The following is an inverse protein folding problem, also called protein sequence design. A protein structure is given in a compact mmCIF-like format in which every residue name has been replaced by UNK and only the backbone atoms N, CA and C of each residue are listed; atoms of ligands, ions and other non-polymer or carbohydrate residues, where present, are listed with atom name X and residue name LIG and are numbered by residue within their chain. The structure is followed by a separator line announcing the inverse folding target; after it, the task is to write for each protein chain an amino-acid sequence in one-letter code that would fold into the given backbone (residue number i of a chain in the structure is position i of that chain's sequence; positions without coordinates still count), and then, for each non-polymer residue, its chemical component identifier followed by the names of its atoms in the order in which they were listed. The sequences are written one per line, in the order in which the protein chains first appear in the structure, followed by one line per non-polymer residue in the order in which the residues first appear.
data_IF_250193653313
#
_entry.id   IF_250193653313
#
_cell.length_a   1.000
_cell.length_b   1.000
_cell.length_c   1.000
_cell.angle_alpha   90.00
_cell.angle_beta   90.00
_cell.angle_gamma   90.00
#
_symmetry.space_group_name_H-M   'P 1'
#
loop_
_entity.id
_entity.type
_entity.pdbx_description
1 polymer ?
#
# COMPACT_ATOMS: atom_id res chain seq x y z
N UNK A 1 0.23 6.73 7.81
CA UNK A 1 -0.03 5.53 8.96
C UNK A 1 -0.31 4.11 8.56
N UNK A 2 -0.99 4.07 7.73
CA UNK A 2 -1.60 2.84 6.84
C UNK A 2 -0.36 2.14 6.64
N UNK A 3 0.31 2.42 5.43
CA UNK A 3 1.81 2.10 5.13
C UNK A 3 2.31 0.69 6.13
N UNK A 4 2.53 2.11 7.28
CA UNK A 4 3.50 1.06 8.28
C UNK A 4 2.80 0.31 8.47
N UNK A 5 1.58 0.04 9.02
CA UNK A 5 0.92 -0.83 9.39
C UNK A 5 0.53 -2.18 9.00
N UNK A 6 0.99 -1.85 7.51
CA UNK A 6 1.36 -2.87 6.58
C UNK A 6 2.71 -3.44 6.46
N UNK A 7 3.43 -2.36 6.79
CA UNK A 7 4.91 -3.37 7.05
C UNK A 7 5.08 -3.94 8.20
N UNK A 8 4.42 -3.36 9.50
CA UNK A 8 4.26 -4.36 10.60
C UNK A 8 3.43 -5.63 10.51
N UNK A 9 2.56 -5.65 9.84
CA UNK A 9 1.92 -6.51 9.81
C UNK A 9 2.74 -7.64 8.69
N UNK A 10 3.35 -7.46 7.89
CA UNK A 10 4.11 -8.60 6.65
C UNK A 10 5.57 -8.97 7.83
N UNK A 11 6.03 -8.26 8.13
CA UNK A 11 7.17 -8.44 8.95
C UNK A 11 6.94 -9.32 10.22
N UNK A 12 5.34 -9.62 11.03
CA UNK A 12 5.00 -10.17 11.88
C UNK A 12 3.91 -11.35 11.64
N UNK A 13 4.31 -11.27 10.38
CA UNK A 13 3.24 -12.80 9.68
C UNK A 13 4.50 -14.15 10.02
N UNK A 14 3.74 -15.28 10.54
CA UNK A 14 4.36 -16.15 10.54
C UNK A 14 4.15 -16.87 8.83
N UNK A 15 3.70 -16.64 7.92
CA UNK A 15 3.88 -16.94 6.83
C UNK A 15 4.49 -16.02 6.00
N UNK A 16 5.90 -16.24 5.01
CA UNK A 16 6.61 -15.27 4.36
C UNK A 16 5.51 -14.75 3.32
N UNK A 17 5.81 -13.47 3.48
CA UNK A 17 5.24 -12.28 2.47
C UNK A 17 5.76 -12.04 1.00
N UNK A 18 5.68 -12.19 0.34
CA UNK A 18 6.22 -11.51 -1.33
C UNK A 18 5.41 -11.23 -1.97
N UNK A 19 5.95 -10.16 -2.46
CA UNK A 19 5.41 -9.02 -3.71
C UNK A 19 6.00 -8.86 -4.49
N UNK A 20 4.97 -8.88 -5.34
CA UNK A 20 5.21 -8.53 -7.09
C UNK A 20 4.60 -7.43 -7.64
N UNK A 21 5.31 -6.61 -8.54
CA UNK A 21 5.55 -5.57 -8.90
C UNK A 21 4.80 -5.84 -10.34
N UNK A 22 4.09 -5.32 -10.82
CA UNK A 22 3.45 -6.34 -11.90
C UNK A 22 3.81 -4.90 -13.01
N UNK A 23 3.59 -3.59 -12.71
CA UNK A 23 3.70 -2.21 -13.75
C UNK A 23 4.82 -1.20 -12.75
N UNK A 24 3.99 -0.62 -11.75
CA UNK A 24 4.23 0.32 -11.24
C UNK A 24 4.25 0.40 -9.17
N UNK A 25 4.96 0.45 -8.62
CA UNK A 25 5.56 0.71 -7.24
C UNK A 25 6.08 1.98 -6.59
N UNK A 26 5.11 2.89 -6.47
CA UNK A 26 5.55 4.28 -5.51
C UNK A 26 5.66 4.19 -4.33
N UNK A 27 6.34 4.77 -3.49
CA UNK A 27 6.26 5.74 -2.46
C UNK A 27 6.04 4.50 -0.93
N UNK A 28 5.02 4.43 -0.34
CA UNK A 28 4.59 3.24 0.70
C UNK A 28 4.98 1.98 -0.07
N UNK A 29 4.33 1.92 -1.50
CA UNK A 29 4.36 0.84 -2.67
C UNK A 29 5.53 0.16 -3.06
N UNK A 30 6.72 1.30 -2.96
CA UNK A 30 7.82 0.76 -2.76
C UNK A 30 9.21 -0.06 -1.52
N UNK A 31 8.50 1.03 -0.67
CA UNK A 31 8.85 0.14 0.73
C UNK A 31 8.16 -0.86 0.89
N UNK A 32 6.68 -1.41 0.95
CA UNK A 32 6.37 -2.91 0.90
C UNK A 32 7.40 -3.64 -0.19
N UNK A 33 7.40 -3.22 -1.43
CA UNK A 33 8.41 -3.95 -2.54
C UNK A 33 9.38 -4.44 -1.57
N UNK A 34 10.65 -3.50 -1.37
CA UNK A 34 11.67 -3.56 -1.25
C UNK A 34 11.81 -4.40 0.13
N UNK A 35 10.95 -4.30 1.04
CA UNK A 35 10.68 -4.62 2.56
C UNK A 35 10.24 -6.15 2.54
N UNK A 36 9.91 -6.83 1.81
CA UNK A 36 9.16 -7.96 1.48
C UNK A 36 10.36 -9.11 1.51
N UNK A 37 9.68 -10.13 2.10
CA UNK A 37 10.62 -11.47 2.49
C UNK A 37 11.31 -11.95 1.41
N UNK A 38 10.47 -11.29 0.40
CA UNK A 38 10.78 -12.16 -1.45
C UNK A 38 10.22 -11.35 -2.08
N UNK A 39 10.85 -9.97 -3.37
CA UNK A 39 9.50 -9.36 -3.90
C UNK A 39 10.51 -9.96 -5.53
N UNK A 40 9.43 -9.55 -6.40
CA UNK A 40 9.54 -9.84 -7.93
C UNK A 40 8.95 -8.56 -8.67
N UNK A 41 9.64 -8.11 -9.74
CA UNK A 41 9.17 -7.45 -10.71
C UNK A 41 9.25 -8.01 -12.04
N UNK A 42 7.92 -7.45 -12.88
CA UNK A 42 8.18 -7.84 -14.18
C UNK A 42 9.43 -6.75 -15.18
N UNK A 43 9.58 -6.86 -15.81
CA UNK A 43 10.56 -7.00 -16.93
C UNK A 43 10.67 -5.29 -17.15
N UNK A 44 9.45 -4.47 -17.20
CA UNK A 44 9.57 -3.17 -17.60
C UNK A 44 8.18 -2.45 -16.69
N UNK A 45 8.43 -3.02 -15.15
CA UNK A 45 7.75 -2.30 -14.07
C UNK A 45 8.87 -1.29 -13.43
N UNK A 46 8.21 -0.50 -12.92
CA UNK A 46 8.90 1.06 -12.63
C UNK A 46 8.43 1.01 -10.66
N UNK A 47 9.74 0.88 -10.21
CA UNK A 47 9.69 1.31 -8.56
C UNK A 47 10.57 3.07 -8.32
N UNK A 48 9.68 3.27 -7.32
CA UNK A 48 9.80 5.07 -7.07
C UNK A 48 10.05 4.88 -5.90
N UNK A 49 10.84 5.38 -5.15
CA UNK A 49 11.78 5.87 -3.74
C UNK A 49 11.65 7.28 -3.78
N UNK A 50 10.83 7.74 -3.06
CA UNK A 50 11.06 9.62 -2.64
C UNK A 50 10.67 9.64 -1.25
N UNK A 51 11.17 10.84 -0.95
CA UNK A 51 10.64 11.62 0.46
C UNK A 51 9.44 11.74 0.66
N UNK A 52 9.36 11.72 2.36
CA UNK A 52 7.99 12.68 2.26
C UNK A 52 7.31 13.62 1.55
N UNK A 53 5.85 13.42 1.37
CA UNK A 53 5.30 14.66 0.44
C UNK A 53 4.11 14.96 1.83
N UNK A 54 4.47 16.17 2.20
CA UNK A 54 3.55 16.34 3.48
C UNK A 54 2.91 18.14 3.19
N UNK A 55 1.96 18.68 3.90
CA UNK A 55 2.19 20.07 4.61
C UNK A 55 1.99 20.04 5.46
N UNK A 56 2.62 21.02 6.14
CA UNK A 56 2.70 21.86 7.31
C UNK A 56 2.03 23.05 7.81
N UNK A 57 0.71 23.21 8.65
CA UNK A 57 0.18 24.34 8.64
C UNK A 57 0.29 24.47 9.94
N UNK A 58 -0.09 25.90 10.72
CA UNK A 58 0.23 26.79 11.96
C UNK A 58 0.99 28.07 11.80
N UNK A 59 1.36 28.48 12.81
CA UNK A 59 2.37 28.90 13.35
C UNK A 59 3.99 29.00 13.28
N UNK A 60 4.60 29.64 12.76
CA UNK A 60 6.08 29.12 12.65
C UNK A 60 6.67 28.14 13.46
N UNK A 61 6.08 27.98 14.60
CA UNK A 61 6.45 27.29 15.59
C UNK A 61 6.45 25.88 15.55
N UNK A 62 5.04 26.16 15.21
CA UNK A 62 4.09 24.22 15.04
C UNK A 62 4.41 24.03 13.53
N UNK A 63 4.76 24.51 12.45
CA UNK A 63 5.44 24.27 11.24
C UNK A 63 7.03 23.51 11.37
N UNK A 64 7.52 24.24 12.10
CA UNK A 64 8.48 23.89 12.55
C UNK A 64 8.61 22.10 13.37
N UNK A 65 8.10 22.52 14.34
CA UNK A 65 7.90 20.92 15.02
C UNK A 65 7.41 20.15 14.14
N UNK A 66 6.21 20.24 13.12
CA UNK A 66 5.55 19.59 12.24
C UNK A 66 6.94 18.72 11.72
N UNK A 67 7.32 19.77 10.65
CA UNK A 67 8.24 18.94 9.81
C UNK A 67 9.50 18.47 10.31
N UNK A 68 9.92 18.75 12.04
CA UNK A 68 10.80 17.59 12.38
C UNK A 68 10.23 16.45 12.58
N UNK A 69 9.42 16.30 13.24
CA UNK A 69 8.61 14.93 13.26
C UNK A 69 8.45 14.51 12.10
N UNK A 70 8.39 14.92 11.24
CA UNK A 70 7.89 14.33 9.94
C UNK A 70 9.45 13.78 8.98
N UNK A 71 10.17 14.79 9.46
CA UNK A 71 11.66 14.12 9.42
C UNK A 71 11.83 13.06 9.36
N UNK A 72 12.30 13.05 10.87
CA UNK A 72 12.23 11.67 11.84
C UNK A 72 11.43 10.65 10.97
N UNK A 73 10.30 10.81 11.19
CA UNK A 73 9.28 9.83 10.35
C UNK A 73 9.88 8.88 9.37
N UNK A 74 10.06 10.00 8.33
CA UNK A 74 10.90 9.51 7.03
C UNK A 74 11.86 8.46 7.32
N UNK A 75 13.06 9.40 7.96
CA UNK A 75 14.04 8.74 7.95
C UNK A 75 14.27 6.93 8.65
N UNK A 76 13.03 6.80 9.42
CA UNK A 76 12.94 5.59 10.14
C UNK A 76 12.37 4.56 9.18
N UNK A 77 10.79 5.33 7.91
CA UNK A 77 10.89 4.51 7.31
C UNK A 77 11.85 4.13 6.04
N UNK A 78 13.15 5.19 5.55
CA UNK A 78 14.13 4.88 4.29
C UNK A 78 15.06 4.03 5.23
N UNK A 79 15.29 4.39 6.57
CA UNK A 79 16.38 3.07 7.32
C UNK A 79 16.37 2.34 6.68
N UNK A 80 15.55 0.86 6.28
CA UNK A 80 15.60 -0.78 6.05
C UNK A 80 15.85 -0.51 4.66
N UNK A 81 15.45 0.90 4.00
CA UNK A 81 15.26 0.54 2.44
C UNK A 81 17.04 0.59 1.97
N UNK A 82 17.27 1.86 2.94
CA UNK A 82 19.33 2.47 2.98
C UNK A 82 19.56 0.73 3.51
N UNK A 83 19.80 0.03 4.29
CA UNK A 83 20.18 -1.08 4.77
C UNK A 83 20.35 -2.52 4.04
N UNK A 84 18.81 -2.09 3.48
CA UNK A 84 19.01 -3.48 1.94
C UNK A 84 19.91 -3.17 1.00
N UNK A 85 19.85 -2.32 0.38
CA UNK A 85 21.13 -1.64 -0.11
C UNK A 85 22.33 -1.42 -0.13
N UNK A 86 22.32 -1.75 1.71
CA UNK A 86 24.03 -1.82 1.73
C UNK A 86 24.82 -0.38 2.07
N UNK A 87 23.72 0.76 2.18
CA UNK A 87 23.88 2.11 1.95
C UNK A 87 23.53 2.47 3.88
N UNK A 88 24.54 3.34 4.55
CA UNK A 88 24.00 4.67 5.39
C UNK A 88 22.50 5.13 5.18
N UNK A 89 21.85 5.26 6.23
CA UNK A 89 20.47 6.44 5.70
C UNK A 89 20.75 7.35 5.04
N UNK A 90 22.39 8.48 5.34
CA UNK A 90 22.69 9.89 4.57
C UNK A 90 23.30 9.84 3.62
N UNK A 91 24.14 8.55 2.99
CA UNK A 91 24.21 8.05 1.93
C UNK A 91 22.92 8.03 0.97
N UNK A 92 22.25 7.03 1.08
CA UNK A 92 21.04 6.66 0.63
C UNK A 92 20.55 7.87 0.35
N UNK A 93 20.52 9.20 1.33
CA UNK A 93 19.66 10.19 1.14
C UNK A 93 20.07 11.17 -0.16
N UNK A 94 21.48 11.37 0.26
CA UNK A 94 22.89 11.93 -0.97
C UNK A 94 22.44 11.25 -1.99
N UNK A 95 22.41 9.90 -2.18
CA UNK A 95 21.63 9.10 -3.81
C UNK A 95 20.50 9.63 -4.54
N UNK A 96 19.52 10.11 -3.33
CA UNK A 96 18.21 10.57 -3.78
C UNK A 96 17.87 11.31 -4.75
N UNK A 97 18.79 12.63 -3.44
CA UNK A 97 18.94 13.88 -4.20
C UNK A 97 19.92 13.93 -5.95
N UNK A 98 20.71 13.20 -5.86
CA UNK A 98 21.55 13.17 -7.10
C UNK A 98 20.97 12.56 -8.31
N UNK A 99 19.60 12.31 -7.93
CA UNK A 99 19.04 11.67 -9.11
C UNK A 99 18.06 12.73 -9.29
N UNK A 100 17.52 13.15 -8.63
CA UNK A 100 16.49 14.51 -8.43
C UNK A 100 16.42 15.57 -7.19
N UNK A 101 16.58 16.82 -7.79
CA UNK A 101 16.41 17.97 -6.93
C UNK A 101 15.36 17.89 -5.63
N UNK A 102 14.41 16.95 -6.28
CA UNK A 102 13.33 16.45 -5.22
C UNK A 102 13.25 15.62 -4.16
N UNK A 103 14.19 14.32 -4.95
CA UNK A 103 14.62 13.13 -3.80
C UNK A 103 14.08 12.48 -4.40
N UNK A 104 14.01 12.19 -5.97
CA UNK A 104 12.72 11.33 -6.08
C UNK A 104 13.35 10.30 -6.80
N UNK A 105 13.82 9.37 -6.56
CA UNK A 105 14.70 8.20 -7.18
C UNK A 105 14.08 6.71 -7.79
N UNK A 106 13.84 6.62 -9.32
CA UNK A 106 12.83 6.11 -10.05
C UNK A 106 13.84 5.28 -10.85
N UNK A 107 13.20 3.95 -10.95
CA UNK A 107 14.68 2.80 -11.68
C UNK A 107 13.42 1.55 -12.12
N UNK A 108 13.73 1.29 -13.43
CA UNK A 108 13.13 0.21 -14.11
C UNK A 108 13.71 -1.05 -13.33
N UNK A 109 13.08 -2.19 -13.28
CA UNK A 109 13.40 -3.33 -12.59
C UNK A 109 14.38 -4.00 -12.89
N UNK A 110 15.53 -3.51 -13.78
CA UNK A 110 16.91 -3.95 -13.92
C UNK A 110 17.88 -3.71 -13.20
N UNK A 111 17.86 -1.88 -12.87
CA UNK A 111 18.37 -1.19 -11.66
C UNK A 111 17.98 -1.43 -10.82
N UNK A 112 16.48 -1.47 -10.40
CA UNK A 112 15.71 -1.99 -9.30
C UNK A 112 16.34 -3.07 -8.21
N UNK A 113 16.41 -4.23 -9.15
CA UNK A 113 17.16 -5.44 -8.90
C UNK A 113 18.91 -5.31 -8.53
N UNK A 114 19.24 -4.31 -9.12
CA UNK A 114 20.69 -3.85 -8.76
C UNK A 114 21.02 -3.37 -7.61
N UNK A 115 20.05 -3.05 -7.15
CA UNK A 115 19.99 -1.38 -5.71
C UNK A 115 19.36 -2.22 -4.78
N UNK A 116 18.86 -3.88 -5.23
CA UNK A 116 18.07 -4.72 -4.02
C UNK A 116 17.15 -4.03 -3.24
N UNK A 117 16.40 -3.28 -4.37
CA UNK A 117 14.56 -2.78 -4.19
C UNK A 117 13.95 -4.03 -4.51
N UNK A 118 14.02 -4.82 -5.72
CA UNK A 118 13.57 -6.51 -5.91
C UNK A 118 14.46 -7.28 -5.95
N UNK A 119 14.47 -8.44 -5.29
CA UNK A 119 15.08 -9.66 -5.58
C UNK A 119 15.06 -10.42 -6.86
N UNK A 120 14.37 -10.29 -7.51
CA UNK A 120 14.18 -10.84 -9.42
C UNK A 120 13.28 -10.44 -10.01
N UNK A 121 13.23 -10.83 -11.37
CA UNK A 121 12.56 -10.51 -12.18
C UNK A 121 12.20 -11.40 -13.09
N UNK A 122 10.88 -11.45 -13.73
CA UNK A 122 10.32 -12.27 -14.26
C UNK A 122 9.14 -11.87 -14.94
N UNK A 123 9.22 -12.62 -16.21
CA UNK A 123 8.65 -12.35 -17.37
C UNK A 123 6.62 -12.44 -16.98
N UNK A 124 6.98 -14.09 -16.17
CA UNK A 124 5.38 -14.27 -15.96
C UNK A 124 4.89 -15.10 -14.44
N UNK A 125 3.68 -14.58 -13.73
CA UNK A 125 3.56 -15.15 -12.47
C UNK A 125 2.29 -16.18 -12.87
N UNK A 126 2.14 -17.19 -12.68
CA UNK A 126 0.90 -18.10 -12.37
C UNK A 126 0.52 -17.88 -10.79
N UNK A 127 -0.57 -16.90 -10.92
CA UNK A 127 -1.53 -16.60 -9.66
C UNK A 127 -2.41 -17.64 -9.95
N UNK A 128 -2.61 -18.44 -8.69
CA UNK A 128 -3.48 -19.59 -7.95
C UNK A 128 -4.12 -18.35 -6.76
N UNK A 129 -5.64 -18.43 -6.90
CA UNK A 129 -6.33 -17.90 -5.65
C UNK A 129 -6.40 -19.20 -4.84
N UNK A 130 -6.05 -19.32 -3.68
CA UNK A 130 -6.16 -20.38 -2.71
C UNK A 130 -7.35 -19.61 -1.87
N UNK A 131 -8.52 -18.66 -2.22
CA UNK A 131 -9.70 -18.50 -1.86
C UNK A 131 -10.55 -20.03 -2.15
N UNK A 132 -10.31 -21.13 -0.91
CA UNK A 132 -11.61 -21.72 -1.47
C UNK A 132 -13.16 -21.07 -1.58
N UNK A 133 -13.30 -21.39 -2.71
CA UNK A 133 -14.61 -20.69 -3.30
C UNK A 133 -15.85 -21.66 -2.17
N UNK A 134 -16.53 -20.75 -1.76
CA UNK A 134 -17.02 -21.08 -0.73
C UNK A 134 -18.40 -21.69 -1.46
N UNK A 135 -18.57 -21.77 -2.48
CA UNK A 135 -19.52 -22.82 -3.64
C UNK A 135 -19.09 -23.99 -3.96
N UNK A 136 -17.78 -24.35 -3.66
CA UNK A 136 -16.89 -25.69 -3.69
C UNK A 136 -17.38 -26.72 -2.73
N UNK A 137 -18.09 -26.52 -1.74
CA UNK A 137 -18.43 -27.38 -0.39
C UNK A 137 -19.90 -27.36 -0.55
N UNK A 138 -20.98 -28.22 -0.91
CA UNK A 138 -22.12 -28.84 -0.79
C UNK A 138 -22.70 -28.13 0.64
N UNK A 139 -23.55 -27.31 0.80
CA UNK A 139 -24.54 -26.70 1.44
C UNK A 139 -24.22 -25.32 1.48
N UNK A 140 -23.28 -24.20 0.55
CA UNK A 140 -22.54 -22.84 0.92
C UNK A 140 -24.23 -22.04 0.30
N UNK A 141 -24.99 -21.53 1.57
CA UNK A 141 -25.87 -20.72 1.32
C UNK A 141 -25.16 -19.46 0.78
N UNK A 142 -25.56 -19.43 -0.66
CA UNK A 142 -24.96 -18.52 -1.86
C UNK A 142 -24.80 -17.06 -1.02
N UNK A 143 -23.52 -16.85 -0.27
CA UNK A 143 -23.19 -15.44 0.08
C UNK A 143 -23.59 -14.76 -0.79
N UNK A 144 -24.52 -13.63 -0.44
CA UNK A 144 -25.30 -12.76 -1.23
C UNK A 144 -23.97 -12.15 -1.75
N UNK A 145 -24.18 -11.86 -2.96
CA UNK A 145 -22.85 -11.13 -3.72
C UNK A 145 -22.57 -9.43 -3.18
N UNK A 146 -21.11 -9.68 -3.11
CA UNK A 146 -21.07 -8.45 -2.22
C UNK A 146 -21.57 -7.10 -2.50
N UNK A 147 -22.15 -6.97 -3.59
CA UNK A 147 -23.05 -5.90 -3.96
C UNK A 147 -24.72 -6.30 -4.43
N UNK A 148 -25.27 -7.47 -3.82
CA UNK A 148 -26.93 -7.71 -3.66
C UNK A 148 -27.27 -6.39 -2.58
N UNK A 149 -27.37 -5.08 -2.69
CA UNK A 149 -27.81 -4.25 -1.71
C UNK A 149 -29.17 -4.31 -1.38
N UNK A 150 -29.57 -4.50 -0.25
CA UNK A 150 -30.89 -4.04 0.65
C UNK A 150 -31.64 -2.95 -0.27
N UNK A 151 -32.73 -2.30 -0.50
CA UNK A 151 -33.23 -1.26 -0.35
C UNK A 151 -34.38 -0.38 0.65
N UNK A 152 -34.12 0.35 1.33
CA UNK A 152 -35.05 0.53 2.15
C UNK A 152 -35.55 1.75 2.07
N UNK A 153 -36.56 2.32 2.55
CA UNK A 153 -37.28 3.85 2.29
C UNK A 153 -37.36 4.22 4.14
N UNK A 154 -36.37 5.15 3.33
CA UNK A 154 -36.46 6.38 4.73
C UNK A 154 -37.50 7.25 4.87
N UNK A 155 -37.99 7.83 6.41
CA UNK A 155 -38.53 8.36 6.39
C UNK A 155 -39.03 9.34 5.84
N UNK A 156 -38.12 10.18 4.97
CA UNK A 156 -38.23 11.34 3.54
C UNK A 156 -38.53 10.67 2.61
N UNK A 157 -38.79 9.08 2.67
CA UNK A 157 -39.86 9.04 0.86
C UNK A 157 -38.66 8.68 0.42
N UNK A 158 -37.16 8.46 0.40
CA UNK A 158 -35.99 8.22 -0.27
C UNK A 158 -35.73 6.72 0.10
N UNK A 159 -35.30 6.78 -1.43
CA UNK A 159 -34.34 5.07 -1.31
C UNK A 159 -33.01 5.27 -0.78
N UNK A 160 -32.69 4.37 -0.01
CA UNK A 160 -31.53 4.10 0.34
C UNK A 160 -31.23 2.54 -0.22
N UNK A 161 -29.52 2.20 -0.55
CA UNK A 161 -29.09 0.79 -0.48
C UNK A 161 -28.43 0.64 0.55
N UNK A 162 -28.90 -0.37 1.63
CA UNK A 162 -27.73 -0.60 2.56
C UNK A 162 -26.66 -1.16 2.11
N UNK A 163 -25.23 -1.15 2.13
CA UNK A 163 -24.38 -1.80 2.09
C UNK A 163 -24.34 -2.37 3.15
N UNK A 164 -23.92 -4.14 2.79
CA UNK A 164 -24.07 -4.72 3.59
C UNK A 164 -23.04 -4.43 4.77
N UNK A 165 -23.18 -5.07 6.16
CA UNK A 165 -22.56 -4.76 6.75
C UNK A 165 -21.11 -5.82 6.98
N UNK A 166 -20.02 -4.95 6.18
CA UNK A 166 -18.75 -4.98 6.12
C UNK A 166 -17.92 -6.20 7.28
N UNK A 167 -16.97 -7.09 7.11
CA UNK A 167 -16.37 -7.58 8.12
C UNK A 167 -15.07 -6.31 7.97
N UNK A 168 -15.11 -6.35 9.60
CA UNK A 168 -13.60 -5.23 10.12
C UNK A 168 -12.57 -5.23 8.76
N UNK A 169 -12.15 -6.83 8.12
CA UNK A 169 -11.03 -6.60 7.28
C UNK A 169 -11.67 -6.21 6.15
N UNK A 170 -12.74 -5.75 5.61
CA UNK A 170 -13.27 -5.56 4.20
C UNK A 170 -13.75 -4.03 4.32
N UNK A 171 -13.16 -3.45 5.53
CA UNK A 171 -13.76 -1.87 5.96
C UNK A 171 -12.20 -1.27 5.47
N UNK A 172 -11.37 -1.80 4.98
CA UNK A 172 -10.53 -1.41 4.79
C UNK A 172 -10.43 -0.51 3.13
N UNK A 173 -11.29 -1.76 2.59
CA UNK A 173 -11.21 -1.09 0.82
C UNK A 173 -11.85 -0.09 0.62
N UNK A 174 -12.80 0.26 1.66
CA UNK A 174 -14.19 0.81 1.15
C UNK A 174 -14.29 1.69 2.17
N UNK A 175 -14.20 3.33 2.58
CA UNK A 175 -14.21 4.09 3.30
C UNK A 175 -15.58 4.63 2.95
N UNK A 176 -16.32 4.11 3.95
CA UNK A 176 -17.91 4.87 3.96
C UNK A 176 -18.54 4.65 4.80
N UNK A 177 -18.08 6.19 6.21
CA UNK A 177 -18.69 6.28 7.40
C UNK A 177 -19.66 6.04 7.63
N UNK A 178 -20.82 6.37 7.08
CA UNK A 178 -22.15 6.00 7.46
C UNK A 178 -22.84 4.48 6.86
N UNK A 179 -22.54 3.32 6.29
CA UNK A 179 -22.25 2.77 5.47
C UNK A 179 -23.50 2.35 4.96
N UNK A 180 -24.24 3.49 3.93
CA UNK A 180 -24.86 3.43 3.09
C UNK A 180 -24.58 4.72 1.81
N UNK A 181 -24.66 4.00 0.91
CA UNK A 181 -24.86 5.02 -0.33
C UNK A 181 -26.40 5.61 -0.53
N UNK A 182 -26.90 6.79 -0.80
CA UNK A 182 -28.23 7.52 -1.45
C UNK A 182 -28.15 7.30 -2.86
N UNK A 183 -28.95 6.47 -3.23
CA UNK A 183 -29.46 7.07 -4.76
C UNK A 183 -30.40 7.91 -4.75
N UNK A 184 -29.73 9.19 -5.52
CA UNK A 184 -30.28 10.28 -6.02
C UNK A 184 -30.98 9.74 -7.74
N UNK A 185 -32.44 9.21 -7.40
CA UNK A 185 -32.74 9.62 -8.94
C UNK A 185 -33.16 11.18 -9.40
#
# INVERSE_FOLDING_TARGET
MAGYAILKAMNGSPAPVYVVVKSFAASMAANITTQAKKSFAYQNAIILHHQLLSVAEGNLTEQRETVKEEEEWWRRLASPVAAKMGLSLDDFIKEMYKHRSTGDWMEFADNAKKLKWVDQIVDTINEESFVKNPDSSAGAQARPRMFELSEQTGADGKRFKLLPRLAPVDCYYIYNPDNYYRLER
#
